data_IF_621888335389
#
_entry.id   IF_621888335389
#
_cell.length_a   1.000
_cell.length_b   1.000
_cell.length_c   1.000
_cell.angle_alpha   90.00
_cell.angle_beta   90.00
_cell.angle_gamma   90.00
#
_symmetry.space_group_name_H-M   'P 1'
#
loop_
_entity.id
_entity.type
_entity.pdbx_description
1 polymer ?
#
# COMPACT_ATOMS: atom_id res chain seq x y z
N UNK A 1 8.52 10.31 12.07
CA UNK A 1 7.59 9.07 11.66
C UNK A 1 6.29 9.84 11.48
N UNK A 2 5.29 9.25 9.93
CA UNK A 2 3.87 9.50 10.38
C UNK A 2 2.89 8.35 10.75
N UNK A 3 1.93 8.71 11.61
CA UNK A 3 1.05 7.39 11.26
C UNK A 3 -0.34 8.00 10.60
N UNK A 4 -0.19 7.24 9.39
CA UNK A 4 -1.23 7.46 8.62
C UNK A 4 -2.60 6.34 8.46
N UNK A 5 -3.54 6.58 7.94
CA UNK A 5 -4.81 5.83 7.62
C UNK A 5 -5.05 5.78 6.56
N UNK A 6 -4.84 4.38 6.01
CA UNK A 6 -4.43 3.74 4.45
C UNK A 6 -5.81 3.63 4.00
N UNK A 7 -6.32 3.40 2.79
CA UNK A 7 -7.39 2.87 1.87
C UNK A 7 -6.77 2.08 1.46
N UNK A 8 -6.46 0.39 1.73
CA UNK A 8 -5.57 -0.42 1.30
C UNK A 8 -6.36 -1.86 0.49
N UNK A 9 -7.65 -1.64 0.50
CA UNK A 9 -8.38 -2.12 -0.24
C UNK A 9 -8.30 -3.81 -0.52
N UNK A 10 -8.80 -4.00 -2.08
CA UNK A 10 -8.17 -5.72 -2.11
C UNK A 10 -6.18 -5.62 -2.39
N UNK A 11 -5.97 -6.49 -2.04
CA UNK A 11 -4.66 -6.39 -2.08
C UNK A 11 -3.95 -7.61 -3.06
N UNK A 12 -2.78 -7.79 -3.56
CA UNK A 12 -2.29 -9.06 -4.21
C UNK A 12 -0.58 -8.89 -3.98
N UNK A 13 0.23 -9.92 -4.21
CA UNK A 13 1.74 -10.13 -4.04
C UNK A 13 2.35 -8.65 -5.11
N UNK A 14 3.31 -7.72 -4.27
CA UNK A 14 4.05 -6.57 -5.71
C UNK A 14 5.36 -7.45 -5.71
N UNK A 15 5.68 -6.92 -6.84
CA UNK A 15 7.03 -7.34 -7.52
C UNK A 15 8.01 -6.05 -8.12
N UNK A 16 8.61 -6.07 -8.40
CA UNK A 16 9.70 -4.36 -8.49
C UNK A 16 9.18 -4.36 -10.12
N UNK A 17 9.21 -2.62 -9.87
CA UNK A 17 9.08 -2.42 -11.07
C UNK A 17 7.91 -1.91 -11.60
N UNK A 18 6.70 -2.17 -10.89
CA UNK A 18 5.92 -2.23 -10.96
C UNK A 18 5.07 -0.55 -10.52
N UNK A 19 4.21 0.33 -11.82
CA UNK A 19 3.93 1.34 -11.99
C UNK A 19 2.59 1.34 -12.02
N UNK A 20 1.67 0.29 -11.56
CA UNK A 20 0.19 0.45 -11.11
C UNK A 20 0.42 -1.25 -10.58
N UNK A 21 -1.05 -0.91 -9.54
CA UNK A 21 -1.10 -2.52 -9.31
C UNK A 21 -1.71 -3.90 -10.33
N UNK A 22 -1.55 -5.20 -10.40
CA UNK A 22 -1.54 -5.80 -11.24
C UNK A 22 -3.62 -6.24 -11.80
N UNK A 23 -3.96 -6.51 -12.55
CA UNK A 23 -5.33 -6.72 -12.73
C UNK A 23 -6.04 -7.90 -11.99
N UNK A 24 -7.36 -7.56 -11.84
CA UNK A 24 -7.92 -8.82 -10.82
C UNK A 24 -8.53 -9.61 -12.11
N UNK A 25 -7.46 -9.87 -13.41
CA UNK A 25 -8.33 -10.95 -14.35
C UNK A 25 -9.82 -11.23 -14.56
N UNK A 26 -10.69 -10.16 -14.06
CA UNK A 26 -12.04 -10.49 -14.21
C UNK A 26 -12.28 -10.11 -15.76
N UNK A 27 -13.29 -11.66 -16.56
CA UNK A 27 -13.38 -11.52 -17.74
C UNK A 27 -14.10 -10.76 -17.92
N UNK A 28 -15.04 -10.17 -17.03
CA UNK A 28 -15.81 -8.62 -17.16
C UNK A 28 -15.72 -7.69 -17.15
N UNK A 29 -14.35 -7.52 -16.59
CA UNK A 29 -13.75 -6.19 -17.15
C UNK A 29 -12.14 -6.37 -16.58
N UNK A 30 -11.47 -6.48 -18.17
CA UNK A 30 -10.09 -6.16 -17.55
C UNK A 30 -9.44 -4.88 -17.11
N UNK A 31 -10.11 -4.05 -16.80
CA UNK A 31 -9.34 -3.02 -16.66
C UNK A 31 -9.81 -2.90 -14.88
N UNK A 32 -10.15 -3.75 -14.44
CA UNK A 32 -10.39 -4.07 -13.18
C UNK A 32 -8.70 -4.39 -12.04
N UNK A 33 -7.90 -2.97 -11.34
CA UNK A 33 -7.00 -3.53 -11.08
C UNK A 33 -7.13 -3.52 -9.46
N UNK A 34 -6.29 -4.56 -8.71
CA UNK A 34 -6.01 -4.56 -7.29
C UNK A 34 -5.61 -2.96 -6.64
N UNK A 35 -6.54 -2.65 -5.51
CA UNK A 35 -6.11 -1.04 -4.81
C UNK A 35 -4.51 -1.33 -4.33
N UNK A 36 -3.95 -2.25 -3.86
CA UNK A 36 -2.71 -2.01 -3.29
C UNK A 36 -1.90 -3.26 -3.42
N UNK A 37 -0.47 -3.34 -3.37
CA UNK A 37 0.56 -4.56 -3.26
C UNK A 37 1.35 -4.82 -2.14
N UNK A 38 1.13 -6.04 -1.68
CA UNK A 38 1.80 -6.32 -0.07
C UNK A 38 3.23 -7.62 -0.29
N UNK A 39 3.91 -7.50 -0.19
CA UNK A 39 5.17 -8.27 0.73
C UNK A 39 4.54 -9.66 0.69
N UNK A 40 4.09 -10.10 1.55
CA UNK A 40 3.56 -11.51 1.56
C UNK A 40 1.46 -11.43 1.68
N UNK A 41 1.27 -12.19 1.03
CA UNK A 41 -0.37 -12.26 0.68
C UNK A 41 -1.01 -13.28 2.01
N UNK A 42 -0.08 -13.97 2.23
CA UNK A 42 -0.95 -14.89 3.32
C UNK A 42 -0.27 -14.25 4.98
N UNK A 43 0.49 -13.02 5.40
CA UNK A 43 0.71 -12.08 6.26
C UNK A 43 1.59 -11.01 5.62
N UNK A 44 0.90 -10.28 5.12
CA UNK A 44 1.31 -9.37 5.21
C UNK A 44 1.97 -7.71 5.74
N UNK A 45 3.17 -7.65 6.00
CA UNK A 45 3.68 -6.33 7.10
C UNK A 45 4.09 -5.34 5.65
N UNK A 46 4.07 -4.90 4.78
CA UNK A 46 4.16 -3.99 4.01
C UNK A 46 3.05 -3.94 2.84
N UNK A 47 2.40 -2.97 3.14
CA UNK A 47 1.49 -2.01 1.71
C UNK A 47 2.10 -1.11 1.05
N UNK A 48 2.00 -1.65 -0.30
CA UNK A 48 2.13 -0.24 -1.36
C UNK A 48 0.96 -0.13 -2.11
N UNK A 49 1.06 1.45 -1.76
CA UNK A 49 -0.17 2.44 -2.54
C UNK A 49 0.36 3.22 -3.90
N UNK A 50 -0.65 3.13 -5.09
CA UNK A 50 -0.28 3.85 -5.97
C UNK A 50 -0.92 5.19 -6.69
N UNK A 51 -1.87 5.58 -5.39
CA UNK A 51 -2.42 6.72 -5.79
C UNK A 51 -2.78 7.63 -4.46
N UNK A 52 -2.26 8.90 -4.62
CA UNK A 52 -1.74 9.84 -3.21
C UNK A 52 -3.00 10.22 -2.65
N UNK A 53 -4.16 9.92 -2.98
CA UNK A 53 -5.85 9.70 -2.51
C UNK A 53 -5.70 8.65 -1.58
N UNK A 54 -5.37 7.65 -1.62
CA UNK A 54 -5.43 6.41 -0.59
C UNK A 54 -4.55 6.15 0.67
N UNK A 55 -4.20 8.02 0.95
CA UNK A 55 -3.18 7.98 2.37
C UNK A 55 -4.05 9.52 2.88
N UNK A 56 -4.13 9.65 4.10
CA UNK A 56 -4.61 10.40 4.87
C UNK A 56 -3.14 10.30 6.14
N UNK A 57 -2.40 11.14 6.15
CA UNK A 57 -1.39 11.29 7.02
C UNK A 57 -2.10 11.89 8.49
N UNK A 58 -2.30 10.81 9.37
CA UNK A 58 -3.26 11.12 10.94
C UNK A 58 -2.09 12.05 11.88
N UNK A 59 -1.22 11.61 11.96
CA UNK A 59 0.06 11.74 13.04
C UNK A 59 1.40 12.24 12.10
N UNK A 60 1.72 13.15 13.00
CA UNK A 60 3.51 13.25 12.83
C UNK A 60 4.07 13.06 14.08
N UNK A 61 4.96 12.43 14.09
CA UNK A 61 5.94 11.84 15.32
C UNK A 61 6.83 12.37 15.11
N UNK A 62 7.79 12.87 15.77
CA UNK A 62 9.05 13.34 16.23
C UNK A 62 9.49 12.51 17.26
N UNK A 63 10.69 11.79 16.83
CA UNK A 63 11.61 11.51 18.20
C UNK A 63 13.22 12.40 18.06
N UNK A 64 13.26 12.36 19.56
CA UNK A 64 14.75 13.38 19.66
C UNK A 64 15.28 11.43 20.10
N UNK A 65 17.02 11.69 19.77
CA UNK A 65 17.46 10.73 19.92
C UNK A 65 18.20 11.05 21.21
N UNK A 66 18.20 10.68 22.82
CA UNK A 66 19.23 11.56 23.56
C UNK A 66 20.16 10.18 24.05
N UNK A 67 21.67 10.83 23.74
CA UNK A 67 22.65 10.13 24.13
C UNK A 67 22.61 10.31 25.55
N UNK A 68 23.15 9.59 26.51
CA UNK A 68 23.78 9.51 27.78
C UNK A 68 25.12 9.56 27.41
#
# INVERSE_FOLDING_TARGET
MYVVKVLVGNFTKGEEKMRVPPSKDDPKNTSLLFDSVVDDTASPKIFVIFQDHQSYPEYLITFEHVSY
#
